data_IF_965237025194
#
_entry.id   IF_965237025194
#
_cell.length_a   1.000
_cell.length_b   1.000
_cell.length_c   1.000
_cell.angle_alpha   90.00
_cell.angle_beta   90.00
_cell.angle_gamma   90.00
#
_symmetry.space_group_name_H-M   'P 1'
#
loop_
_entity.id
_entity.type
_entity.pdbx_description
1 polymer ?
#
# COMPACT_ATOMS: atom_id res chain seq x y z
N UNK A 1 7.88 7.38 -22.07
CA UNK A 1 7.59 6.49 -21.01
C UNK A 1 6.27 5.90 -21.29
N UNK A 2 5.22 4.88 -20.99
CA UNK A 2 4.20 4.82 -21.01
C UNK A 2 4.52 5.11 -19.27
N UNK A 3 3.01 5.94 -18.97
CA UNK A 3 3.15 5.93 -17.99
C UNK A 3 2.28 5.28 -16.76
N UNK A 4 2.02 5.09 -15.30
CA UNK A 4 1.74 4.32 -14.33
C UNK A 4 -0.13 4.19 -14.32
N UNK A 5 -0.92 4.01 -15.98
CA UNK A 5 -1.94 3.78 -16.10
C UNK A 5 -2.81 2.51 -15.94
N UNK A 6 -1.40 1.76 -15.33
CA UNK A 6 -1.36 0.44 -15.31
C UNK A 6 -1.50 -0.31 -14.01
N UNK A 7 -1.30 0.84 -13.07
CA UNK A 7 -1.34 0.80 -11.55
C UNK A 7 -2.19 1.35 -10.83
N UNK A 8 -2.65 0.28 -10.36
CA UNK A 8 -3.87 1.26 -8.51
C UNK A 8 -3.26 1.45 -7.64
N UNK A 9 -2.99 3.10 -7.07
CA UNK A 9 -2.78 2.77 -5.22
C UNK A 9 -3.86 2.93 -4.97
N UNK A 10 -4.15 2.00 -3.68
CA UNK A 10 -5.12 1.98 -2.92
C UNK A 10 -4.49 2.87 -1.51
N UNK A 11 -5.29 3.78 -1.19
CA UNK A 11 -5.66 4.88 0.16
C UNK A 11 -6.39 4.45 0.92
N UNK A 12 -5.89 2.94 2.25
CA UNK A 12 -7.65 2.99 3.19
C UNK A 12 -7.71 4.42 4.15
N UNK A 13 -9.16 4.56 4.33
CA UNK A 13 -8.87 6.14 5.06
C UNK A 13 -9.89 5.68 6.25
N UNK A 14 -9.47 6.00 7.91
CA UNK A 14 -10.64 6.06 8.74
C UNK A 14 -10.04 7.37 9.59
N UNK A 15 -11.04 7.79 9.61
CA UNK A 15 -10.87 8.95 10.80
C UNK A 15 -8.93 10.03 10.74
N UNK A 16 -8.80 9.95 9.34
CA UNK A 16 -7.23 10.22 9.36
C UNK A 16 -7.24 11.51 7.87
N UNK A 17 -8.38 11.96 8.35
CA UNK A 17 -8.90 13.79 7.08
C UNK A 17 -7.25 14.42 7.49
N UNK A 18 -6.89 14.92 8.45
CA UNK A 18 -5.65 15.35 8.13
C UNK A 18 -4.49 15.01 7.30
N UNK A 19 -3.83 13.63 7.21
CA UNK A 19 -2.53 13.61 6.53
C UNK A 19 -3.23 12.94 5.01
N UNK A 20 -4.71 12.42 4.85
CA UNK A 20 -4.97 12.38 3.52
C UNK A 20 -4.71 13.05 2.29
N UNK A 21 -4.71 14.31 1.99
CA UNK A 21 -4.20 14.83 1.12
C UNK A 21 -2.83 14.99 0.54
N UNK A 22 -1.72 14.55 1.72
CA UNK A 22 -0.57 14.79 1.54
C UNK A 22 -0.27 13.29 0.95
N UNK A 23 -0.71 12.12 1.31
CA UNK A 23 -0.67 10.94 1.16
C UNK A 23 -1.27 10.61 -0.69
N UNK A 24 -2.62 11.52 -0.98
CA UNK A 24 -3.02 11.49 -2.29
C UNK A 24 -2.06 11.88 -3.31
N UNK A 25 -1.83 13.35 -2.31
CA UNK A 25 -0.57 14.30 -3.59
C UNK A 25 0.67 13.59 -4.23
N UNK A 26 0.92 12.54 -3.23
CA UNK A 26 2.50 11.92 -3.59
C UNK A 26 2.04 10.97 -4.04
N UNK A 27 0.41 10.21 -3.91
CA UNK A 27 0.37 9.27 -5.08
C UNK A 27 0.09 9.97 -6.65
N UNK A 28 -0.35 10.88 -6.21
CA UNK A 28 -0.45 11.46 -8.07
C UNK A 28 0.48 12.14 -8.28
N UNK A 29 1.68 12.28 -7.82
CA UNK A 29 2.76 13.26 -7.81
C UNK A 29 4.44 12.31 -8.13
N UNK A 30 4.08 10.49 -8.90
CA UNK A 30 4.94 9.93 -8.77
C UNK A 30 5.67 10.22 -10.34
N UNK A 31 6.92 9.76 -10.22
CA UNK A 31 7.46 9.98 -11.37
C UNK A 31 7.46 9.04 -12.40
N UNK A 32 7.49 9.27 -13.91
CA UNK A 32 6.82 8.78 -14.62
C UNK A 32 5.49 8.71 -15.19
N UNK A 33 4.92 10.00 -14.30
CA UNK A 33 3.36 9.83 -14.51
C UNK A 33 2.34 9.15 -13.43
N UNK A 34 0.80 9.73 -13.34
CA UNK A 34 0.26 9.30 -12.18
C UNK A 34 -0.50 7.53 -12.44
N UNK A 35 -0.29 7.37 -11.20
CA UNK A 35 -1.05 5.74 -11.09
C UNK A 35 -2.70 6.08 -11.43
N UNK A 36 -3.46 5.63 -11.46
CA UNK A 36 -4.96 5.15 -10.78
C UNK A 36 -4.64 5.56 -9.09
N UNK A 37 -5.56 6.37 -8.69
CA UNK A 37 -5.41 6.66 -6.65
C UNK A 37 -6.90 6.13 -6.61
N UNK A 38 -7.29 5.46 -6.03
CA UNK A 38 -8.51 5.06 -5.32
C UNK A 38 -8.50 5.20 -4.03
N UNK A 39 -9.24 6.20 -3.07
CA UNK A 39 -9.31 6.58 -1.40
C UNK A 39 -10.48 5.58 -1.39
N UNK A 40 -10.27 4.65 -0.25
CA UNK A 40 -11.50 4.46 0.27
C UNK A 40 -12.00 4.16 1.72
N UNK A 41 -12.77 5.01 2.35
CA UNK A 41 -12.94 5.63 2.96
C UNK A 41 -14.02 4.52 4.50
N UNK A 42 -13.09 4.11 4.90
CA UNK A 42 -14.27 2.86 5.79
C UNK A 42 -14.92 3.46 6.68
N UNK A 43 -15.67 4.36 6.45
CA UNK A 43 -16.91 4.34 7.37
C UNK A 43 -16.14 5.73 8.62
N UNK A 44 -15.66 6.79 8.13
CA UNK A 44 -15.13 7.78 8.58
C UNK A 44 -16.32 8.65 9.74
N UNK A 45 -16.05 8.71 10.71
CA UNK A 45 -17.10 9.75 11.06
C UNK A 45 -16.67 10.95 11.90
N UNK A 46 -15.53 11.43 11.76
CA UNK A 46 -14.79 12.60 12.43
C UNK A 46 -15.27 13.87 11.46
N UNK A 47 -15.84 14.73 11.82
CA UNK A 47 -16.10 16.14 10.34
C UNK A 47 -14.63 16.86 9.34
N UNK A 48 -13.59 16.49 10.05
CA UNK A 48 -12.21 17.10 8.94
C UNK A 48 -12.27 16.06 7.85
N UNK A 49 -12.31 14.78 8.37
CA UNK A 49 -12.27 13.57 7.11
C UNK A 49 -13.21 13.95 6.54
N UNK A 50 -13.98 14.13 7.13
CA UNK A 50 -15.65 13.85 5.53
C UNK A 50 -15.07 15.35 4.84
N UNK A 51 -14.99 16.18 5.14
CA UNK A 51 -15.01 17.19 4.36
C UNK A 51 -13.48 17.69 3.54
N UNK A 52 -12.24 16.77 3.75
CA UNK A 52 -11.08 16.42 3.26
C UNK A 52 -11.60 15.52 1.93
N UNK A 53 -12.34 14.28 2.01
CA UNK A 53 -12.81 13.79 1.06
C UNK A 53 -14.31 14.32 0.41
N UNK A 54 -14.92 15.01 0.60
CA UNK A 54 -15.88 15.84 -0.33
C UNK A 54 -14.49 16.63 -1.07
N UNK A 55 -13.67 17.05 -0.56
CA UNK A 55 -12.51 18.06 -1.69
C UNK A 55 -11.65 17.11 -2.24
N UNK A 56 -11.52 16.09 -2.48
CA UNK A 56 -10.12 14.95 -2.97
C UNK A 56 -10.38 15.59 -4.77
N UNK A 57 -9.26 15.56 -4.87
CA UNK A 57 -8.74 16.38 -6.28
C UNK A 57 -9.15 15.23 -7.93
N UNK A 58 -9.70 16.34 -8.08
CA UNK A 58 -9.88 15.69 -9.78
C UNK A 58 -8.54 14.29 -9.97
N UNK A 59 -9.93 13.55 -10.38
CA UNK A 59 -9.09 11.80 -10.99
C UNK A 59 -8.91 10.77 -9.56
N UNK A 60 -9.08 11.38 -9.03
CA UNK A 60 -9.05 10.09 -7.66
C UNK A 60 -10.42 9.30 -7.02
N UNK A 61 -10.57 8.66 -7.48
CA UNK A 61 -11.74 7.80 -7.33
C UNK A 61 -11.77 7.05 -5.50
N UNK A 62 -13.28 7.86 -4.91
CA UNK A 62 -13.71 7.66 -3.67
C UNK A 62 -14.97 6.50 -3.30
N UNK A 63 -13.91 5.27 -2.95
CA UNK A 63 -15.20 4.43 -2.46
C UNK A 63 -15.52 4.67 -1.10
N UNK A 64 -16.67 5.04 -0.46
CA UNK A 64 -17.77 4.77 0.61
C UNK A 64 -17.96 3.59 1.31
N UNK A 65 -17.17 2.62 2.55
CA UNK A 65 -17.84 1.73 2.70
C UNK A 65 -18.41 2.23 4.51
N UNK A 66 -19.32 0.89 4.99
CA UNK A 66 -19.63 1.12 6.61
C UNK A 66 -18.17 0.38 6.99
N UNK A 67 -17.37 0.84 8.37
CA UNK A 67 -16.44 0.54 9.07
C UNK A 67 -16.21 -1.41 9.05
N UNK A 68 -15.36 -1.73 8.40
CA UNK A 68 -14.86 -2.91 8.51
C UNK A 68 -13.45 -3.40 8.59
N UNK A 69 -13.01 -2.78 8.56
CA UNK A 69 -11.13 -2.80 8.80
C UNK A 69 -10.18 -2.25 8.07
N UNK A 70 -9.11 -2.17 8.08
CA UNK A 70 -7.88 -1.84 6.71
C UNK A 70 -7.86 -2.78 6.01
N UNK A 71 -7.94 -4.38 6.55
CA UNK A 71 -7.84 -5.54 5.45
C UNK A 71 -8.93 -5.39 4.54
N UNK A 72 -10.26 -5.35 5.00
CA UNK A 72 -11.70 -4.75 3.56
C UNK A 72 -11.51 -3.93 3.18
N UNK A 73 -11.26 -2.22 3.51
CA UNK A 73 -10.93 -1.39 2.99
C UNK A 73 -9.63 -1.34 1.25
N UNK A 74 -8.69 -2.12 1.84
CA UNK A 74 -7.63 -2.76 0.92
C UNK A 74 -8.29 -3.43 -0.02
N UNK A 75 -9.16 -4.02 -0.02
CA UNK A 75 -10.03 -5.28 -0.75
C UNK A 75 -10.34 -4.26 -1.51
N UNK A 76 -11.33 -3.76 -0.84
CA UNK A 76 -12.65 -3.00 -1.55
C UNK A 76 -11.77 -2.16 -2.78
N UNK A 77 -10.90 -1.59 -2.72
CA UNK A 77 -10.15 -0.53 -3.23
C UNK A 77 -9.24 -1.60 -4.63
N UNK A 78 -9.18 -2.41 -4.60
CA UNK A 78 -8.24 -3.65 -5.34
C UNK A 78 -9.28 -4.38 -6.00
N UNK A 79 -10.36 -4.65 -5.56
CA UNK A 79 -11.55 -5.07 -6.50
C UNK A 79 -12.50 -3.99 -7.41
N UNK A 80 -12.25 -3.02 -6.98
CA UNK A 80 -12.34 -1.90 -8.10
C UNK A 80 -11.44 -0.81 -8.46
N UNK A 81 -10.43 -1.99 -9.17
CA UNK A 81 -9.73 -1.50 -9.94
C UNK A 81 -9.31 -3.09 -11.21
N UNK A 82 -8.84 -2.53 -12.54
CA UNK A 82 -8.92 -3.69 -13.48
C UNK A 82 -7.13 -3.38 -13.91
N UNK A 83 -6.50 -2.66 -12.56
CA UNK A 83 -4.97 -2.82 -13.00
C UNK A 83 -4.49 -4.05 -12.42
N UNK A 84 -3.22 -4.50 -13.69
CA UNK A 84 -2.43 -5.98 -13.48
C UNK A 84 -1.41 -5.52 -12.13
N UNK A 85 -1.37 -4.08 -11.80
CA UNK A 85 -0.40 -4.22 -10.42
C UNK A 85 -0.67 -3.59 -9.57
N UNK A 86 -0.82 -3.42 -8.20
CA UNK A 86 -1.42 -3.09 -7.19
C UNK A 86 -0.67 -2.36 -6.07
N UNK A 87 -0.59 -1.08 -5.55
CA UNK A 87 0.11 -0.58 -4.48
C UNK A 87 -0.50 -0.32 -3.37
N UNK A 88 -0.37 -0.29 -2.03
CA UNK A 88 -0.85 0.39 -1.13
C UNK A 88 -0.21 1.38 -0.12
N UNK A 89 -1.02 2.09 0.13
CA UNK A 89 -0.56 3.33 1.36
C UNK A 89 -1.09 3.95 2.20
N UNK A 90 -1.03 4.20 3.50
CA UNK A 90 -2.06 4.02 4.33
C UNK A 90 -1.59 5.91 4.42
N UNK A 91 -3.30 6.15 5.05
CA UNK A 91 -3.75 7.83 4.77
C UNK A 91 -2.42 8.61 5.14
N UNK A 92 -2.11 8.60 6.67
CA UNK A 92 -1.05 9.02 6.92
C UNK A 92 0.60 8.57 7.15
N UNK A 93 0.83 7.88 5.94
CA UNK A 93 1.89 7.57 4.89
C UNK A 93 2.27 8.47 4.19
N UNK A 94 3.14 8.20 3.45
CA UNK A 94 3.73 8.68 1.92
C UNK A 94 4.48 7.67 1.24
N UNK A 95 4.10 7.98 -0.48
CA UNK A 95 5.56 7.13 -1.29
C UNK A 95 6.54 8.26 -1.29
N UNK A 96 7.41 8.12 -1.87
CA UNK A 96 8.17 8.59 -2.05
C UNK A 96 8.00 8.93 -3.52
N UNK A 97 8.35 9.86 -4.32
CA UNK A 97 8.26 10.41 -5.59
C UNK A 97 8.19 9.48 -6.57
N UNK A 98 9.71 8.58 -6.50
CA UNK A 98 10.45 7.58 -7.21
C UNK A 98 9.94 6.21 -6.70
N UNK A 99 8.75 6.19 -5.86
CA UNK A 99 8.43 4.40 -5.26
C UNK A 99 8.11 3.42 -6.43
N UNK A 100 7.27 3.96 -7.53
CA UNK A 100 6.67 2.90 -8.71
C UNK A 100 7.82 2.68 -9.48
N UNK A 101 8.80 3.53 -9.76
CA UNK A 101 10.30 3.35 -10.53
C UNK A 101 10.95 2.70 -10.27
N UNK A 102 10.85 2.80 -8.76
CA UNK A 102 11.88 2.31 -8.34
C UNK A 102 11.54 0.23 -7.65
N UNK A 103 9.97 0.53 -7.49
CA UNK A 103 9.98 -1.52 -7.36
C UNK A 103 9.28 -2.03 -8.61
N UNK A 104 9.04 -0.75 -9.80
CA UNK A 104 8.27 -1.77 -10.81
C UNK A 104 8.87 -2.84 -11.48
N UNK A 105 10.11 -2.20 -12.08
CA UNK A 105 11.53 -3.35 -12.81
C UNK A 105 11.77 -4.58 -12.32
N UNK A 106 12.42 -3.94 -10.53
CA UNK A 106 12.43 -6.00 -10.09
C UNK A 106 11.39 -6.51 -10.12
N UNK A 107 9.92 -5.87 -9.77
CA UNK A 107 8.68 -7.15 -10.25
C UNK A 107 8.52 -7.58 -11.17
N UNK A 108 8.67 -6.77 -12.25
CA UNK A 108 8.33 -7.57 -13.91
C UNK A 108 9.66 -8.24 -13.89
N UNK A 109 10.61 -7.85 -14.01
CA UNK A 109 11.88 -8.40 -14.17
C UNK A 109 11.93 -10.37 -13.73
N UNK A 110 11.16 -10.58 -12.52
CA UNK A 110 11.09 -12.08 -11.68
C UNK A 110 9.71 -12.64 -11.84
N UNK A 111 9.63 -13.33 -12.60
CA UNK A 111 8.13 -13.95 -12.64
C UNK A 111 7.62 -14.72 -11.32
N UNK A 112 8.36 -15.27 -10.70
CA UNK A 112 8.23 -15.75 -9.08
C UNK A 112 7.99 -14.68 -8.12
N UNK A 113 8.11 -13.60 -8.28
CA UNK A 113 7.90 -12.61 -7.18
C UNK A 113 6.70 -12.03 -7.44
N UNK A 114 6.01 -11.81 -6.51
CA UNK A 114 4.66 -11.27 -6.20
C UNK A 114 4.42 -10.11 -5.75
N UNK A 115 4.99 -9.64 -4.86
CA UNK A 115 5.40 -8.65 -4.53
C UNK A 115 6.99 -7.89 -4.01
N UNK A 116 7.12 -6.39 -4.31
CA UNK A 116 8.07 -6.01 -3.70
C UNK A 116 7.81 -4.92 -2.45
N UNK A 117 8.66 -5.16 -1.37
CA UNK A 117 9.22 -4.02 -0.40
C UNK A 117 10.50 -3.20 -0.37
N UNK A 118 9.98 -1.67 -0.12
CA UNK A 118 11.23 -1.45 0.28
C UNK A 118 11.41 -0.77 1.55
N UNK A 119 12.82 0.02 1.78
CA UNK A 119 12.79 0.32 3.24
C UNK A 119 11.80 1.60 3.84
N UNK A 120 11.54 1.75 5.07
CA UNK A 120 10.43 2.95 5.19
C UNK A 120 11.33 4.63 6.01
N UNK A 121 11.25 5.24 5.79
CA UNK A 121 11.66 6.54 6.21
C UNK A 121 10.69 6.65 7.52
N UNK A 122 10.96 7.03 8.91
CA UNK A 122 10.16 7.62 9.57
C UNK A 122 10.37 8.98 9.56
N UNK A 123 9.16 9.57 9.58
CA UNK A 123 8.66 11.38 9.83
C UNK A 123 7.75 11.20 11.29
N UNK A 124 7.18 12.66 11.10
CA UNK A 124 6.69 12.94 12.44
C UNK A 124 7.60 12.94 13.68
N UNK A 125 7.08 12.23 14.65
CA UNK A 125 7.61 12.15 15.90
C UNK A 125 9.42 11.54 16.19
N UNK A 126 9.08 10.96 15.20
CA UNK A 126 9.97 9.73 15.13
C UNK A 126 11.05 9.86 13.57
N UNK A 127 12.48 10.10 13.88
CA UNK A 127 13.35 10.39 12.31
C UNK A 127 14.24 9.09 12.02
N UNK A 128 14.88 8.59 11.29
CA UNK A 128 15.30 7.24 10.90
C UNK A 128 15.02 6.12 9.56
N UNK A 129 15.60 5.74 9.20
CA UNK A 129 15.32 4.17 8.48
C UNK A 129 15.14 2.89 8.72
N UNK A 130 14.39 2.31 8.73
CA UNK A 130 13.53 0.84 8.89
C UNK A 130 13.79 0.01 7.87
N UNK A 131 14.93 -0.58 7.97
CA UNK A 131 15.41 -1.75 7.09
C UNK A 131 13.97 -3.14 7.32
N UNK A 132 14.29 -3.74 6.37
CA UNK A 132 13.37 -4.94 6.33
C UNK A 132 14.87 -6.31 5.66
N UNK A 133 15.07 -7.14 6.40
CA UNK A 133 15.62 -8.09 6.10
C UNK A 133 15.31 -8.54 4.53
N UNK A 134 16.27 -8.97 3.90
CA UNK A 134 15.74 -9.81 2.66
C UNK A 134 14.87 -11.11 2.72
N UNK A 135 14.10 -11.19 1.27
CA UNK A 135 13.20 -11.87 1.29
C UNK A 135 13.51 -13.77 1.78
N UNK A 136 12.90 -14.30 2.97
CA UNK A 136 13.74 -15.46 3.02
C UNK A 136 12.30 -16.52 3.80
N UNK A 137 11.86 -16.96 3.33
CA UNK A 137 10.06 -18.03 3.86
C UNK A 137 10.57 -18.50 5.19
N UNK A 138 11.93 -18.77 5.76
CA UNK A 138 12.06 -19.38 7.29
C UNK A 138 11.43 -18.09 7.98
N UNK A 139 12.39 -16.77 7.75
CA UNK A 139 12.16 -15.73 8.55
C UNK A 139 10.77 -15.13 8.71
N UNK A 140 9.71 -15.32 7.22
CA UNK A 140 8.33 -14.85 7.16
C UNK A 140 7.28 -15.43 8.24
N UNK A 141 7.98 -16.95 8.29
CA UNK A 141 7.02 -17.89 9.14
C UNK A 141 6.87 -17.72 10.50
N UNK A 142 8.31 -16.81 11.13
CA UNK A 142 8.05 -15.99 12.74
C UNK A 142 8.49 -14.92 12.71
N UNK A 143 8.00 -14.00 12.02
CA UNK A 143 7.87 -12.50 11.74
C UNK A 143 7.37 -11.68 10.46
N UNK A 144 7.10 -10.74 10.53
CA UNK A 144 6.89 -10.15 9.44
C UNK A 144 8.31 -9.49 9.10
N UNK A 145 8.71 -9.24 7.76
CA UNK A 145 9.45 -9.11 6.44
C UNK A 145 9.41 -7.98 6.12
N UNK A 146 7.83 -7.47 6.14
CA UNK A 146 7.53 -6.17 5.06
C UNK A 146 6.57 -5.13 5.82
N UNK A 147 5.64 -5.57 6.54
CA UNK A 147 5.47 -4.71 7.54
C UNK A 147 4.49 -3.98 6.68
N UNK A 148 3.94 -2.35 7.41
CA UNK A 148 3.36 -1.33 6.60
C UNK A 148 3.63 -0.89 4.88
N UNK A 149 5.12 -1.44 4.80
CA UNK A 149 6.03 -1.16 3.74
C UNK A 149 5.70 -1.85 2.51
N UNK A 150 4.69 -3.25 2.28
CA UNK A 150 4.24 -3.88 1.99
C UNK A 150 4.13 -2.73 0.13
N UNK A 151 4.93 -2.58 -0.64
CA UNK A 151 4.91 -2.00 -1.54
C UNK A 151 3.68 -2.50 -3.27
N UNK A 152 4.58 -2.34 -4.07
CA UNK A 152 4.03 -3.20 -5.40
C UNK A 152 3.83 -4.50 -5.56
N UNK A 153 3.02 -4.57 -5.84
CA UNK A 153 2.15 -6.52 -6.13
C UNK A 153 1.56 -6.59 -7.09
N UNK A 154 1.82 -7.41 -7.82
CA UNK A 154 1.02 -8.53 -9.09
C UNK A 154 -0.58 -8.75 -8.54
N UNK A 155 -1.52 -8.10 -9.16
CA UNK A 155 -2.83 -8.47 -8.91
C UNK A 155 -3.11 -10.01 -9.12
N UNK A 156 -2.10 -10.69 -9.81
CA UNK A 156 -2.39 -12.51 -9.67
C UNK A 156 -1.78 -13.15 -8.42
N UNK A 157 -0.83 -12.31 -7.50
CA UNK A 157 -0.27 -12.67 -6.17
C UNK A 157 -1.28 -12.37 -5.24
N UNK A 158 -2.41 -11.59 -5.71
CA UNK A 158 -3.16 -10.98 -4.31
C UNK A 158 -4.58 -11.97 -4.39
N UNK A 159 -4.94 -11.90 -5.84
CA UNK A 159 -6.21 -12.78 -6.20
C UNK A 159 -5.58 -14.34 -5.55
N UNK A 160 -4.94 -14.93 -5.89
CA UNK A 160 -4.11 -16.13 -5.61
C UNK A 160 -4.17 -16.28 -3.99
N UNK A 161 -3.29 -15.34 -3.63
CA UNK A 161 -3.83 -15.34 -2.07
C UNK A 161 -4.93 -14.96 -1.12
N UNK A 162 -5.90 -14.86 -1.97
CA UNK A 162 -7.37 -14.29 -1.34
C UNK A 162 -7.89 -13.33 -0.71
N UNK A 163 -6.82 -12.37 -1.27
CA UNK A 163 -6.73 -10.75 -0.31
C UNK A 163 -6.18 -10.84 0.59
N UNK A 164 -6.45 -9.58 1.53
CA UNK A 164 -5.87 -9.80 2.99
C UNK A 164 -7.65 -10.00 3.77
N UNK A 165 -6.94 -10.67 4.70
CA UNK A 165 -8.46 -11.64 5.83
C UNK A 165 -9.06 -10.60 6.47
N UNK A 166 -9.79 -9.91 6.41
CA UNK A 166 -10.64 -9.06 7.19
C UNK A 166 -10.76 -9.65 8.93
N UNK A 167 -10.76 -10.79 8.82
CA UNK A 167 -10.66 -11.59 10.14
C UNK A 167 -9.64 -10.99 11.07
N UNK A 168 -8.36 -10.77 10.38
CA UNK A 168 -6.92 -10.67 11.27
C UNK A 168 -6.63 -9.12 11.37
N UNK A 169 -7.06 -8.61 12.59
CA UNK A 169 -6.42 -7.82 12.86
C UNK A 169 -4.80 -7.09 13.32
N UNK A 170 -4.43 -5.65 12.82
CA UNK A 170 -3.31 -5.49 12.69
C UNK A 170 -2.09 -6.30 12.42
N UNK A 171 -1.94 -7.26 11.37
CA UNK A 171 -1.32 -8.27 10.99
C UNK A 171 -1.52 -8.63 9.84
N UNK A 172 -2.18 -8.21 9.26
CA UNK A 172 -3.15 -8.77 8.21
C UNK A 172 -2.14 -8.28 6.78
N UNK A 173 -1.42 -7.66 6.76
CA UNK A 173 -0.11 -7.43 5.90
C UNK A 173 0.55 -8.55 5.98
N UNK A 174 0.96 -9.30 7.01
CA UNK A 174 1.67 -10.76 7.50
C UNK A 174 1.25 -11.88 7.17
N UNK A 175 0.18 -11.75 7.24
CA UNK A 175 -0.92 -13.06 6.94
C UNK A 175 -0.99 -12.75 5.55
N UNK A 176 -1.28 -11.91 4.61
CA UNK A 176 -1.04 -12.01 2.96
C UNK A 176 0.25 -12.48 2.38
N UNK A 177 1.51 -11.94 3.11
CA UNK A 177 2.69 -12.74 2.75
C UNK A 177 2.63 -14.02 3.01
N UNK A 178 2.15 -14.42 4.06
CA UNK A 178 1.92 -16.16 4.45
C UNK A 178 1.29 -16.83 3.20
N UNK A 179 0.08 -16.55 3.09
CA UNK A 179 -0.80 -16.63 2.14
C UNK A 179 -0.22 -16.89 0.90
N UNK A 180 0.40 -15.71 0.09
CA UNK A 180 1.05 -15.82 -0.98
C UNK A 180 2.60 -16.93 -1.03
N UNK A 181 3.16 -16.67 0.05
CA UNK A 181 3.80 -17.96 0.15
C UNK A 181 3.37 -19.40 0.14
N UNK A 182 2.27 -19.89 0.89
CA UNK A 182 1.84 -20.89 0.68
C UNK A 182 1.19 -21.22 -1.07
N UNK A 183 0.89 -20.02 -1.80
CA UNK A 183 0.84 -20.28 -3.43
C UNK A 183 1.48 -20.34 -4.16
N UNK A 184 3.02 -20.40 -3.44
CA UNK A 184 4.37 -20.38 -4.15
C UNK A 184 4.99 -18.69 -4.77
N UNK A 185 4.07 -17.88 -4.55
CA UNK A 185 4.85 -16.50 -4.26
C UNK A 185 5.62 -16.36 -3.80
N UNK A 186 6.88 -15.57 -4.11
CA UNK A 186 7.65 -14.77 -2.97
C UNK A 186 7.44 -13.35 -3.13
N UNK A 187 8.20 -12.97 -1.90
CA UNK A 187 8.43 -10.95 -1.68
C UNK A 187 9.48 -11.15 -2.56
N UNK A 188 10.33 -9.34 -2.69
CA UNK A 188 11.42 -9.53 -2.88
C UNK A 188 12.06 -7.83 -2.25
N UNK A 189 13.16 -8.07 -1.17
CA UNK A 189 13.34 -6.41 -0.91
C UNK A 189 13.59 -5.82 -1.67
N UNK A 190 13.59 -4.33 -1.59
CA UNK A 190 14.56 -3.27 -2.66
C UNK A 190 15.35 -2.53 -1.60
N UNK A 191 16.49 -2.36 -1.60
CA UNK A 191 17.11 -1.92 -0.68
C UNK A 191 17.20 0.07 -0.89
N UNK A 192 15.84 0.75 -1.23
CA UNK A 192 15.81 1.57 -1.52
C UNK A 192 14.32 2.22 -0.49
N UNK A 193 13.97 3.89 0.07
CA UNK A 193 13.18 3.78 0.52
C UNK A 193 12.12 4.33 -0.70
N UNK A 194 10.96 3.46 -0.43
CA UNK A 194 9.65 4.04 -1.10
C UNK A 194 8.80 4.32 -0.42
N UNK A 195 8.95 4.47 0.73
CA UNK A 195 7.77 4.99 1.86
C UNK A 195 8.27 5.66 2.72
N UNK A 196 7.45 6.95 3.09
CA UNK A 196 7.59 7.55 4.72
C UNK A 196 6.62 7.64 5.35
N UNK A 197 6.90 6.80 6.65
CA UNK A 197 6.09 6.18 7.82
C UNK A 197 6.02 6.80 8.76
N UNK A 198 4.57 7.50 9.25
CA UNK A 198 4.33 8.30 10.13
C UNK A 198 4.78 8.10 11.88
N UNK A 199 5.09 8.50 12.37
CA UNK A 199 5.16 8.31 13.54
C UNK A 199 4.41 9.30 14.03
N UNK A 200 3.55 8.85 15.17
CA UNK A 200 2.31 9.91 15.82
C UNK A 200 3.55 10.18 17.31
N UNK A 201 2.77 11.41 17.59
CA UNK A 201 3.06 11.30 19.22
C UNK A 201 2.15 10.44 20.04
N UNK A 202 3.13 9.80 21.50
CA UNK A 202 1.75 8.82 22.00
C UNK A 202 1.29 10.38 23.08
#
# INVERSE_FOLDING_TARGET
MPGHGDITVVIPCFNQGRFLLESVERALCQQGGPPKVIVVDDGSTDAETQRVLDELPEGVDLIRQRNAGVAAARNAGFENSDSELLLMVDADDRLTLDAIDTLRPPLEANPDVGYCYGLMKLIGAWSGVLRFPDFDPYILLHRSIAGASLGLMKRRCWEDAGGFDPAIDGYEDWDFCLSALEKGWRGLQIPEVTHEYRKHER
#
